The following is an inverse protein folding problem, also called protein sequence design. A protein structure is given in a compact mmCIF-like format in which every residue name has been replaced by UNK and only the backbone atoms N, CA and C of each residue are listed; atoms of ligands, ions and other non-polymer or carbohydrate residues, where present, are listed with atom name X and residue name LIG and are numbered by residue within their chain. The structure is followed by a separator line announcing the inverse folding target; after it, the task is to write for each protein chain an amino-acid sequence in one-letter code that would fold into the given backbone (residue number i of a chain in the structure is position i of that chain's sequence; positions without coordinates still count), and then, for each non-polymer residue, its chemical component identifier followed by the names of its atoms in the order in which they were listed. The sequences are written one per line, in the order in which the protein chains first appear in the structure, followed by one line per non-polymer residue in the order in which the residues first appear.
data_IF_478494247215
#
_entry.id   IF_478494247215
#
_cell.length_a   1.000
_cell.length_b   1.000
_cell.length_c   1.000
_cell.angle_alpha   90.00
_cell.angle_beta   90.00
_cell.angle_gamma   90.00
#
_symmetry.space_group_name_H-M   'P 1'
#
loop_
_entity.id
_entity.type
_entity.pdbx_description
1 polymer ?
#
# COMPACT_ATOMS: atom_id res chain seq x y z
N UNK A 1 46.91 49.58 -53.31
CA UNK A 1 46.30 50.48 -51.88
C UNK A 1 45.77 49.36 -51.67
N UNK A 2 46.24 48.31 -50.50
CA UNK A 2 45.61 47.18 -50.43
C UNK A 2 44.62 47.17 -49.18
N UNK A 3 43.27 47.25 -49.39
CA UNK A 3 42.01 47.41 -48.53
C UNK A 3 41.86 46.23 -47.88
N UNK A 4 42.33 46.25 -46.62
CA UNK A 4 42.07 44.23 -45.92
C UNK A 4 40.51 44.64 -45.07
N UNK A 5 39.95 43.57 -45.29
CA UNK A 5 38.49 43.06 -45.42
C UNK A 5 38.36 43.73 -43.98
N UNK A 6 37.45 44.05 -42.92
CA UNK A 6 36.67 44.62 -41.92
C UNK A 6 35.45 43.33 -41.91
N UNK A 7 35.46 43.10 -40.26
CA UNK A 7 34.87 42.03 -40.02
C UNK A 7 33.50 42.09 -39.84
N UNK A 8 32.93 43.37 -40.41
CA UNK A 8 31.33 43.20 -40.56
C UNK A 8 31.04 43.15 -41.82
N UNK A 9 31.57 42.61 -42.71
CA UNK A 9 31.26 42.09 -44.41
C UNK A 9 30.86 40.67 -44.16
N UNK A 10 30.55 39.99 -42.95
CA UNK A 10 29.82 39.06 -42.69
C UNK A 10 28.25 39.10 -43.25
N UNK A 11 27.34 38.73 -44.33
CA UNK A 11 26.43 38.88 -44.73
C UNK A 11 25.36 37.96 -43.14
N UNK A 12 24.39 37.95 -42.80
CA UNK A 12 23.57 37.89 -41.97
C UNK A 12 23.26 36.30 -42.01
N UNK A 13 23.02 35.31 -41.62
CA UNK A 13 22.99 33.82 -42.29
C UNK A 13 21.43 34.02 -41.60
N UNK A 14 20.73 33.39 -43.08
CA UNK A 14 19.33 33.55 -43.08
C UNK A 14 18.47 32.25 -42.27
N UNK A 15 18.23 32.82 -40.97
CA UNK A 15 17.16 32.26 -40.08
C UNK A 15 15.80 32.07 -40.83
N UNK A 16 15.54 30.56 -41.34
CA UNK A 16 14.48 29.96 -41.35
C UNK A 16 13.54 29.98 -40.29
N UNK A 17 12.68 30.60 -40.07
CA UNK A 17 11.35 30.14 -39.12
C UNK A 17 11.33 28.72 -39.49
N UNK A 18 11.37 27.76 -38.18
CA UNK A 18 10.41 26.35 -38.41
C UNK A 18 8.97 26.48 -37.93
N UNK A 19 8.31 26.36 -39.31
CA UNK A 19 6.97 25.99 -39.37
C UNK A 19 6.98 24.80 -39.30
N UNK A 20 6.29 24.18 -37.90
CA UNK A 20 6.07 22.91 -38.23
C UNK A 20 4.66 22.10 -39.31
N UNK A 21 4.96 21.46 -39.80
CA UNK A 21 4.24 20.89 -40.72
C UNK A 21 3.09 20.42 -40.09
N UNK A 22 1.74 20.33 -40.73
CA UNK A 22 0.29 19.78 -39.99
C UNK A 22 0.44 18.43 -40.00
N UNK A 23 1.35 18.01 -40.29
CA UNK A 23 1.93 16.13 -40.11
C UNK A 23 2.43 15.90 -38.49
N UNK A 24 3.52 16.84 -38.25
CA UNK A 24 4.06 16.85 -37.11
C UNK A 24 2.91 16.81 -35.80
N UNK A 25 1.88 17.96 -35.87
CA UNK A 25 1.31 18.24 -35.30
C UNK A 25 0.06 17.13 -35.24
N UNK A 26 -0.22 16.48 -36.38
CA UNK A 26 -1.20 15.19 -35.89
C UNK A 26 -0.07 14.29 -35.61
N UNK A 27 1.16 13.81 -35.32
CA UNK A 27 1.58 12.81 -34.84
C UNK A 27 1.83 13.21 -33.20
N UNK A 28 2.23 14.19 -33.36
CA UNK A 28 1.91 14.49 -31.53
C UNK A 28 1.31 14.21 -30.74
N UNK A 29 -0.25 14.84 -31.80
CA UNK A 29 -1.85 14.90 -31.25
C UNK A 29 -2.05 13.35 -31.03
N UNK A 30 -1.47 12.12 -32.23
CA UNK A 30 -1.90 10.42 -31.66
C UNK A 30 -0.79 10.31 -30.88
N UNK A 31 0.35 10.75 -30.81
CA UNK A 31 1.50 10.66 -29.63
C UNK A 31 0.71 10.68 -28.12
N UNK A 32 0.28 11.83 -27.60
CA UNK A 32 -0.91 12.53 -26.70
C UNK A 32 -1.63 11.28 -26.62
N UNK A 33 -2.42 11.19 -27.38
CA UNK A 33 -3.41 10.44 -27.14
C UNK A 33 -3.53 9.05 -26.61
N UNK A 34 -1.85 8.38 -27.57
CA UNK A 34 -1.86 6.93 -27.38
C UNK A 34 -1.11 6.70 -26.27
N UNK A 35 -0.30 8.03 -25.63
CA UNK A 35 -0.09 7.96 -24.02
C UNK A 35 -1.17 8.13 -22.75
N UNK A 36 -2.12 8.58 -23.44
CA UNK A 36 -3.26 8.84 -22.29
C UNK A 36 -3.98 7.25 -22.66
N UNK A 37 -4.34 6.89 -23.64
CA UNK A 37 -4.78 5.37 -23.31
C UNK A 37 -3.80 4.27 -22.54
N UNK A 38 -2.49 4.73 -22.96
CA UNK A 38 -1.81 3.16 -21.85
C UNK A 38 -1.67 4.05 -20.55
N UNK A 39 -1.70 5.29 -20.17
CA UNK A 39 -2.02 5.83 -19.08
C UNK A 39 -3.65 4.71 -18.34
N UNK A 40 -4.58 4.87 -18.86
CA UNK A 40 -5.57 4.44 -18.26
C UNK A 40 -6.07 2.81 -18.67
N UNK A 41 -5.33 2.14 -19.10
CA UNK A 41 -5.24 0.79 -20.06
C UNK A 41 -4.18 0.26 -18.40
N UNK A 42 -3.17 1.20 -17.63
CA UNK A 42 -2.03 0.81 -16.86
C UNK A 42 -2.82 1.25 -15.30
N UNK A 43 -3.54 1.86 -15.24
CA UNK A 43 -4.18 2.14 -14.49
C UNK A 43 -5.54 0.78 -13.75
N UNK A 44 -6.44 0.82 -15.43
CA UNK A 44 -6.92 0.04 -15.41
C UNK A 44 -6.91 -1.53 -15.02
N UNK A 45 -6.02 -1.74 -15.59
CA UNK A 45 -5.05 -3.42 -15.02
C UNK A 45 -4.58 -3.46 -13.22
N UNK A 46 -3.93 -2.56 -13.11
CA UNK A 46 -3.44 -1.79 -11.41
C UNK A 46 -4.98 -2.27 -10.92
N UNK A 47 -5.93 -1.71 -11.10
CA UNK A 47 -7.22 -1.78 -10.19
C UNK A 47 -7.75 -3.17 -10.12
N UNK A 48 -7.69 -4.01 -11.15
CA UNK A 48 -7.81 -5.23 -11.24
C UNK A 48 -7.37 -6.28 -10.86
N UNK A 49 -5.68 -5.51 -10.81
CA UNK A 49 -4.54 -6.64 -10.33
C UNK A 49 -4.21 -6.88 -9.16
N UNK A 50 -4.66 -5.53 -8.18
CA UNK A 50 -5.28 -5.31 -6.70
C UNK A 50 -5.60 -7.02 -6.32
N UNK A 51 -5.43 -7.77 -6.13
CA UNK A 51 -5.89 -8.43 -5.34
C UNK A 51 -6.25 -7.32 -4.00
N UNK A 52 -7.47 -7.69 -2.77
CA UNK A 52 -7.17 -7.33 -2.06
C UNK A 52 -6.44 -6.83 -1.04
N UNK A 53 -5.37 -5.94 -0.54
CA UNK A 53 -4.34 -5.98 0.52
C UNK A 53 -4.83 -7.28 1.79
N UNK A 54 -6.19 -7.22 1.96
CA UNK A 54 -6.84 -8.22 2.77
C UNK A 54 -6.87 -9.39 2.31
N UNK A 55 -7.27 -9.70 1.14
CA UNK A 55 -6.92 -11.45 0.60
C UNK A 55 -5.48 -11.66 0.45
N UNK A 56 -4.80 -10.98 0.24
CA UNK A 56 -3.38 -11.02 0.55
C UNK A 56 -2.87 -11.30 2.05
N UNK A 57 -3.30 -10.42 3.27
CA UNK A 57 -3.30 -10.49 4.33
C UNK A 57 -3.80 -12.03 5.45
N UNK A 58 -5.24 -12.76 4.33
CA UNK A 58 -5.89 -13.98 5.03
C UNK A 58 -5.45 -15.22 4.41
N UNK A 59 -4.62 -14.91 2.96
CA UNK A 59 -3.58 -16.10 2.51
C UNK A 59 -2.16 -16.16 3.27
N UNK A 60 -1.77 -14.83 3.66
CA UNK A 60 -0.63 -14.96 4.74
C UNK A 60 -0.92 -15.81 6.22
N UNK A 61 -1.98 -15.18 6.34
CA UNK A 61 -2.72 -15.86 7.65
C UNK A 61 -2.75 -17.35 7.96
N UNK A 62 -3.54 -17.83 6.78
CA UNK A 62 -3.83 -19.19 6.59
C UNK A 62 -2.49 -19.96 6.06
N UNK A 63 -1.12 -19.41 5.41
CA UNK A 63 -0.37 -19.93 5.38
C UNK A 63 0.44 -19.78 6.70
N UNK A 64 0.42 -19.12 7.77
CA UNK A 64 0.75 -18.98 9.12
C UNK A 64 0.23 -20.32 9.60
N UNK A 65 -0.88 -20.71 9.98
CA UNK A 65 -1.84 -21.42 10.47
C UNK A 65 -1.27 -22.81 10.02
N UNK A 66 -1.10 -23.32 8.65
CA UNK A 66 -0.83 -24.46 8.45
C UNK A 66 1.03 -25.06 9.32
N UNK A 67 1.18 -23.46 9.57
CA UNK A 67 2.92 -23.77 10.38
C UNK A 67 3.02 -23.89 11.79
N UNK A 68 1.78 -23.71 11.96
CA UNK A 68 1.46 -23.41 14.09
C UNK A 68 1.43 -24.90 14.60
N UNK A 69 1.28 -25.80 13.61
CA UNK A 69 1.83 -27.06 13.96
C UNK A 69 3.51 -27.15 14.17
N UNK A 70 3.78 -27.08 13.12
CA UNK A 70 5.58 -27.68 13.34
C UNK A 70 6.30 -26.33 13.68
N UNK A 71 5.68 -25.11 14.25
CA UNK A 71 6.75 -23.83 14.86
C UNK A 71 6.75 -24.33 16.18
N UNK A 72 8.12 -24.32 16.92
CA UNK A 72 8.46 -24.42 17.75
C UNK A 72 8.50 -22.81 18.51
N UNK A 73 8.30 -22.16 18.13
CA UNK A 73 8.44 -20.85 18.69
C UNK A 73 7.01 -19.95 18.50
N UNK A 74 5.99 -20.18 19.68
CA UNK A 74 4.88 -19.31 19.69
C UNK A 74 5.28 -17.92 19.60
N UNK A 75 6.30 -17.59 19.97
CA UNK A 75 6.43 -15.95 20.08
C UNK A 75 6.79 -15.34 18.77
N UNK A 76 7.40 -15.95 17.95
CA UNK A 76 7.57 -15.60 16.25
C UNK A 76 6.38 -15.77 15.53
N UNK A 77 5.64 -16.76 16.00
CA UNK A 77 4.10 -16.96 15.64
C UNK A 77 3.34 -15.96 15.62
N UNK A 78 3.05 -15.79 16.78
CA UNK A 78 2.40 -14.65 17.34
C UNK A 78 2.93 -12.24 16.98
N UNK A 79 3.83 -12.71 16.91
CA UNK A 79 4.86 -11.31 16.15
C UNK A 79 4.55 -11.54 14.94
N UNK A 80 4.21 -12.99 13.86
CA UNK A 80 4.28 -12.58 12.29
C UNK A 80 2.51 -12.39 12.30
N UNK A 81 1.76 -12.74 13.17
CA UNK A 81 0.51 -12.88 12.84
C UNK A 81 -0.09 -10.98 13.31
N UNK A 82 0.86 -10.44 14.68
CA UNK A 82 0.65 -8.66 14.87
C UNK A 82 1.29 -8.13 13.67
N UNK A 83 1.96 -8.67 12.90
CA UNK A 83 2.51 -7.70 11.81
C UNK A 83 1.58 -8.04 10.16
N UNK A 84 1.10 -8.98 10.31
CA UNK A 84 -0.17 -8.90 8.74
C UNK A 84 -1.15 -8.34 9.49
N UNK A 85 -1.58 -8.57 10.59
CA UNK A 85 -2.87 -7.65 11.25
C UNK A 85 -2.23 -5.90 11.00
N UNK A 86 -1.13 -5.89 11.40
CA UNK A 86 -1.27 -4.31 11.12
C UNK A 86 -0.96 -3.78 9.82
N UNK A 87 -0.64 -4.50 8.69
CA UNK A 87 -0.43 -4.36 7.79
C UNK A 87 -1.60 -4.67 6.68
N UNK A 88 -2.60 -5.15 7.23
CA UNK A 88 -4.10 -4.86 7.06
C UNK A 88 -4.62 -3.93 7.65
N UNK A 89 -4.37 -3.21 8.73
CA UNK A 89 -4.80 -2.03 9.21
C UNK A 89 -4.43 -0.93 8.70
N UNK A 90 -3.06 -0.73 8.37
CA UNK A 90 -2.59 0.42 7.34
C UNK A 90 -3.27 0.51 6.00
N UNK A 91 -3.80 -0.65 5.57
CA UNK A 91 -4.34 -0.15 4.17
C UNK A 91 -5.73 0.24 4.72
N UNK A 92 -6.69 -0.65 5.58
CA UNK A 92 -8.10 -0.16 5.95
C UNK A 92 -8.21 1.36 6.02
N UNK A 93 -7.26 1.58 6.48
CA UNK A 93 -7.28 3.84 7.08
C UNK A 93 -6.54 4.17 5.34
N UNK A 94 -6.58 3.87 4.44
CA UNK A 94 -6.14 4.85 3.11
C UNK A 94 -4.79 4.99 3.48
N UNK A 95 -3.85 4.63 4.58
CA UNK A 95 -2.63 5.18 4.95
C UNK A 95 -1.87 4.70 3.52
N UNK A 96 -1.36 5.49 2.79
CA UNK A 96 0.06 5.11 1.35
C UNK A 96 1.23 4.25 2.18
N UNK A 97 1.19 3.19 1.96
CA UNK A 97 2.39 2.50 2.39
C UNK A 97 3.80 3.22 2.38
N UNK A 98 4.16 3.17 3.54
CA UNK A 98 5.56 4.05 4.06
C UNK A 98 5.30 5.20 4.45
N UNK A 99 4.00 5.83 4.69
CA UNK A 99 3.85 7.10 5.21
C UNK A 99 3.47 7.18 6.90
N UNK A 100 3.44 6.11 7.40
CA UNK A 100 3.28 6.08 9.14
C UNK A 100 2.85 4.22 9.31
N UNK A 101 4.05 3.61 9.81
CA UNK A 101 4.23 2.28 9.69
C UNK A 101 3.30 1.94 10.80
N UNK A 102 1.99 2.04 10.81
CA UNK A 102 0.82 1.23 11.89
C UNK A 102 1.20 0.10 12.10
N UNK A 103 2.35 -0.88 11.23
CA UNK A 103 3.30 -2.09 11.39
C UNK A 103 4.28 -2.07 12.62
N UNK A 104 4.98 -0.50 12.87
CA UNK A 104 6.30 0.25 13.67
C UNK A 104 5.58 0.77 15.27
N UNK A 105 3.77 1.06 15.15
CA UNK A 105 3.58 1.37 16.53
C UNK A 105 3.41 0.07 17.73
N UNK A 106 3.80 0.39 18.61
CA UNK A 106 3.71 -0.08 20.04
C UNK A 106 1.93 0.13 20.67
N UNK A 107 2.05 -1.46 21.29
CA UNK A 107 0.55 -1.45 21.95
C UNK A 107 0.01 -0.64 22.80
N UNK A 108 0.65 0.70 23.09
CA UNK A 108 0.16 1.83 23.47
C UNK A 108 -0.29 3.02 22.40
N UNK A 109 0.75 2.73 21.44
CA UNK A 109 -0.12 3.62 20.46
C UNK A 109 -0.54 3.03 19.36
N UNK A 110 -1.19 1.91 19.67
CA UNK A 110 -1.96 1.40 18.56
C UNK A 110 -3.41 1.51 19.59
N UNK A 111 -3.85 1.81 21.14
CA UNK A 111 -4.52 2.11 21.88
C UNK A 111 -4.75 3.81 21.74
N UNK A 112 -3.73 4.43 21.66
CA UNK A 112 -3.95 5.89 21.29
C UNK A 112 -4.76 5.95 19.92
N UNK A 113 -4.52 4.91 19.18
CA UNK A 113 -5.10 4.88 17.90
C UNK A 113 -6.34 4.29 17.63
N UNK A 114 -6.83 3.97 18.47
CA UNK A 114 -7.94 2.97 18.14
C UNK A 114 -8.94 4.12 18.46
N UNK A 115 -8.38 4.92 19.58
CA UNK A 115 -9.78 6.24 20.12
C UNK A 115 -9.39 7.22 19.19
N UNK A 116 -8.87 7.33 17.92
CA UNK A 116 -8.81 7.83 16.89
C UNK A 116 -9.86 7.56 15.98
N UNK A 117 -10.23 6.51 15.32
CA UNK A 117 -10.87 6.02 15.11
C UNK A 117 -12.20 6.10 15.42
N UNK A 118 -13.44 5.99 14.29
CA UNK A 118 -14.70 5.87 14.29
C UNK A 118 -15.15 4.62 13.78
N UNK A 119 -14.71 3.92 12.88
CA UNK A 119 -15.02 2.53 12.78
C UNK A 119 -14.82 1.66 14.15
N UNK A 120 -15.82 0.82 14.00
CA UNK A 120 -16.08 0.19 15.53
C UNK A 120 -15.35 -1.51 15.17
N UNK A 121 -15.13 -1.75 13.65
CA UNK A 121 -14.56 -3.31 13.20
C UNK A 121 -12.76 -2.75 13.17
N UNK A 122 -12.71 -1.14 13.32
CA UNK A 122 -10.94 -0.73 13.62
C UNK A 122 -10.63 -0.95 14.96
N UNK A 123 -11.78 -0.23 15.68
CA UNK A 123 -11.20 -0.84 16.99
C UNK A 123 -11.43 -1.96 17.19
N UNK A 124 -11.99 -3.16 17.42
CA UNK A 124 -12.03 -3.94 17.43
C UNK A 124 -10.76 -5.06 17.13
N UNK A 125 -10.34 -4.73 16.37
CA UNK A 125 -8.89 -4.90 15.43
C UNK A 125 -7.84 -4.83 16.34
N UNK A 126 -7.50 -3.50 16.82
CA UNK A 126 -6.80 -2.82 17.58
C UNK A 126 -7.02 -3.42 19.28
N UNK A 127 -7.78 -3.79 19.29
CA UNK A 127 -7.79 -4.08 20.64
C UNK A 127 -7.19 -5.65 20.96
N UNK A 128 -7.52 -6.36 20.17
CA UNK A 128 -7.18 -7.84 19.91
C UNK A 128 -5.62 -7.74 19.25
N UNK A 129 -5.24 -6.73 18.81
CA UNK A 129 -3.47 -6.34 18.37
C UNK A 129 -2.99 -6.51 19.75
N UNK A 130 -3.65 -5.23 20.54
CA UNK A 130 -3.07 -4.95 21.89
C UNK A 130 -2.88 -6.34 22.69
N UNK A 131 -4.30 -7.05 22.87
CA UNK A 131 -3.86 -8.70 23.73
C UNK A 131 -3.14 -9.26 23.00
N UNK A 132 -3.23 -9.48 21.98
CA UNK A 132 -2.10 -10.11 21.46
C UNK A 132 -0.42 -9.89 22.08
N UNK A 133 -0.31 -8.66 22.01
CA UNK A 133 0.75 -8.01 22.30
C UNK A 133 1.13 -8.05 23.81
N UNK A 134 -0.14 -8.05 24.94
CA UNK A 134 0.14 -8.38 25.96
C UNK A 134 0.34 -9.42 26.18
N UNK A 135 -0.14 -10.71 25.27
CA UNK A 135 0.19 -12.62 25.57
C UNK A 135 1.45 -12.86 25.65
N UNK A 136 2.11 -11.36 24.25
CA UNK A 136 3.59 -11.96 23.65
C UNK A 136 4.79 -11.79 24.80
N UNK A 137 4.12 -10.52 26.05
CA UNK A 137 5.38 -10.00 26.95
C UNK A 137 4.87 -10.84 28.34
N UNK A 138 3.75 -11.68 28.50
CA UNK A 138 3.50 -12.31 29.77
C UNK A 138 5.06 -12.96 30.27
N UNK A 139 5.38 -13.15 31.58
CA UNK A 139 6.40 -13.93 31.60
C UNK A 139 5.66 -15.44 31.46
N UNK A 140 4.81 -15.77 31.76
CA UNK A 140 4.38 -16.97 31.97
C UNK A 140 4.38 -18.22 30.72
N UNK A 141 4.53 -19.31 30.48
CA UNK A 141 4.91 -19.72 28.76
C UNK A 141 3.33 -20.00 28.19
N UNK A 142 3.62 -18.99 27.07
CA UNK A 142 2.49 -19.21 26.14
C UNK A 142 1.56 -20.27 26.18
N UNK A 143 0.49 -20.34 26.24
CA UNK A 143 -0.06 -21.18 25.53
C UNK A 143 -0.93 -21.32 24.39
N UNK A 144 -0.62 -22.35 23.65
CA UNK A 144 -0.85 -22.52 22.69
C UNK A 144 -2.38 -22.80 22.03
N UNK A 145 -3.21 -23.06 23.28
CA UNK A 145 -4.99 -22.89 22.80
C UNK A 145 -4.94 -21.40 22.93
N UNK A 146 -4.46 -20.45 23.62
CA UNK A 146 -5.17 -18.90 24.01
C UNK A 146 -4.02 -18.44 22.69
N UNK A 147 -2.95 -18.51 22.23
CA UNK A 147 -2.36 -18.19 21.28
C UNK A 147 -3.16 -18.13 19.75
N UNK A 148 -4.00 -19.70 19.77
CA UNK A 148 -4.48 -20.26 18.24
C UNK A 148 -5.97 -19.32 18.30
N UNK A 149 -6.59 -19.42 19.94
CA UNK A 149 -7.60 -18.27 19.64
C UNK A 149 -7.79 -17.26 19.91
N UNK A 150 -6.41 -16.59 19.82
CA UNK A 150 -6.57 -15.03 19.27
C UNK A 150 -6.27 -14.78 18.05
N UNK A 151 -5.21 -15.82 17.58
CA UNK A 151 -5.00 -16.06 16.19
C UNK A 151 -6.39 -15.99 15.05
N UNK A 152 -7.44 -17.07 15.41
CA UNK A 152 -8.51 -17.13 14.86
C UNK A 152 -9.53 -15.61 15.07
N UNK A 153 -9.55 -15.83 16.12
CA UNK A 153 -10.00 -13.85 16.10
C UNK A 153 -9.60 -13.07 15.44
N UNK A 154 -8.39 -12.73 15.11
CA UNK A 154 -7.78 -12.15 14.15
C UNK A 154 -8.17 -11.90 12.81
N UNK A 155 -8.14 -13.25 12.34
CA UNK A 155 -8.22 -13.67 11.08
C UNK A 155 -9.72 -13.45 10.63
N UNK A 156 -11.02 -13.54 12.18
CA UNK A 156 -12.26 -13.01 11.70
C UNK A 156 -12.56 -11.87 11.40
N UNK A 157 -11.41 -10.79 12.30
CA UNK A 157 -11.75 -9.23 12.59
C UNK A 157 -11.09 -8.46 11.24
N UNK A 158 -9.91 -9.47 10.42
CA UNK A 158 -9.84 -8.85 9.46
C UNK A 158 -10.57 -9.17 8.39
N UNK A 159 -11.29 -10.50 8.14
CA UNK A 159 -12.81 -10.45 7.22
C UNK A 159 -13.21 -9.53 7.74
N UNK A 160 -13.95 -9.23 8.72
CA UNK A 160 -15.22 -8.46 8.85
C UNK A 160 -14.95 -7.34 8.33
N UNK A 161 -13.59 -6.91 8.54
CA UNK A 161 -13.22 -5.49 8.49
C UNK A 161 -12.79 -5.17 6.49
N UNK A 162 -12.47 -5.97 6.04
CA UNK A 162 -12.87 -6.18 4.45
C UNK A 162 -14.09 -6.02 4.28
N UNK A 163 -14.91 -7.10 4.41
CA UNK A 163 -16.43 -6.79 4.28
C UNK A 163 -17.20 -5.59 4.66
N UNK A 164 -16.63 -5.04 5.85
CA UNK A 164 -17.18 -3.50 6.15
C UNK A 164 -16.70 -2.50 5.11
N UNK A 165 -15.57 -2.47 4.98
CA UNK A 165 -14.62 -1.98 3.88
C UNK A 165 -15.47 -2.02 2.28
N UNK A 166 -15.51 -3.01 1.78
CA UNK A 166 -16.50 -3.33 0.40
C UNK A 166 -17.85 -2.80 0.29
N UNK A 167 -18.23 -3.16 1.68
CA UNK A 167 -19.77 -2.32 1.61
C UNK A 167 -20.05 -1.04 1.80
N UNK A 168 -19.30 -0.15 2.60
CA UNK A 168 -19.29 1.44 2.71
C UNK A 168 -18.77 1.85 1.36
N UNK A 169 -17.87 1.24 0.54
CA UNK A 169 -17.66 1.36 -1.42
C UNK A 169 -19.01 1.68 -1.79
N UNK A 170 -19.80 1.23 -1.62
CA UNK A 170 -21.54 1.40 -2.17
C UNK A 170 -22.38 2.33 -1.93
N UNK A 171 -21.88 3.18 -1.01
CA UNK A 171 -22.71 4.19 -0.36
C UNK A 171 -22.30 5.71 -1.59
#
# INVERSE_FOLDING_TARGET
MNTVPTPFDIAPIPQFGFEPSSSLWLLLGFFALFTVLIVILVNRTRSRASRSPFELAIKDLNLLESRFQSETNLTDFLTRTSLIAKRALETANGIPVGTRNISQLSAAELLQFSKKCSDPCLKSLCSQLVELDTIRYKPDPINATDARAIFNEIKVKITDLEKALTRGDRK
#
